data_IF_109245587858
#
_entry.id   IF_109245587858
#
_cell.length_a   1.000
_cell.length_b   1.000
_cell.length_c   1.000
_cell.angle_alpha   90.00
_cell.angle_beta   90.00
_cell.angle_gamma   90.00
#
_symmetry.space_group_name_H-M   'P 1'
#
loop_
_entity.id
_entity.type
_entity.pdbx_description
1 polymer ?
#
# COMPACT_ATOMS: atom_id res chain seq x y z
N UNK A 1 -38.15 -22.26 4.15
CA UNK A 1 -36.60 -22.53 3.36
C UNK A 1 -36.13 -21.02 2.93
N UNK A 2 -34.97 -20.45 4.07
CA UNK A 2 -33.89 -20.38 4.02
C UNK A 2 -33.31 -20.10 2.34
N UNK A 3 -33.44 -18.90 2.11
CA UNK A 3 -32.22 -18.89 0.70
C UNK A 3 -31.27 -18.11 1.20
N UNK A 4 -30.04 -19.02 1.81
CA UNK A 4 -28.94 -18.73 1.52
C UNK A 4 -28.31 -17.65 0.37
N UNK A 5 -27.74 -17.10 0.65
CA UNK A 5 -27.28 -15.76 0.15
C UNK A 5 -25.86 -16.69 0.01
N UNK A 6 -25.80 -16.43 -1.10
CA UNK A 6 -24.84 -17.81 -1.72
C UNK A 6 -23.38 -16.48 -1.56
N UNK A 7 -22.16 -16.92 -1.05
CA UNK A 7 -21.55 -16.85 -1.03
C UNK A 7 -20.88 -15.27 -2.37
N UNK A 8 -21.07 -13.94 -2.64
CA UNK A 8 -21.04 -13.26 -3.44
C UNK A 8 -19.14 -13.72 -3.49
N UNK A 9 -18.56 -14.30 -5.12
CA UNK A 9 -17.38 -14.06 -5.13
C UNK A 9 -16.83 -12.64 -5.23
N UNK A 10 -15.92 -12.31 -3.93
CA UNK A 10 -16.03 -11.03 -4.12
C UNK A 10 -15.58 -10.19 -5.50
N UNK A 11 -16.35 -9.35 -5.60
CA UNK A 11 -16.76 -8.50 -7.17
C UNK A 11 -14.87 -8.34 -7.02
N UNK A 12 -14.22 -8.81 -8.04
CA UNK A 12 -13.21 -8.78 -8.93
C UNK A 12 -12.77 -7.57 -8.79
N UNK A 13 -12.21 -6.92 -7.58
CA UNK A 13 -11.66 -5.17 -7.87
C UNK A 13 -10.55 -5.14 -8.19
N UNK A 14 -10.15 -4.89 -9.45
CA UNK A 14 -8.81 -4.75 -9.86
C UNK A 14 -7.79 -3.54 -9.30
N UNK A 15 -8.12 -2.80 -8.16
CA UNK A 15 -7.41 -1.97 -7.47
C UNK A 15 -7.33 -2.42 -6.09
N UNK A 16 -6.83 -1.69 -5.66
CA UNK A 16 -6.37 -1.20 -4.11
C UNK A 16 -6.31 -0.22 -3.58
N UNK A 17 -7.02 -0.20 -2.47
CA UNK A 17 -6.66 1.75 -1.96
C UNK A 17 -5.37 1.75 -0.71
N UNK A 18 -4.72 2.38 -0.52
CA UNK A 18 -4.07 2.54 0.52
C UNK A 18 -3.88 3.99 1.02
N UNK A 19 -4.22 3.91 2.58
CA UNK A 19 -4.74 5.44 3.10
C UNK A 19 -3.39 6.02 3.34
N UNK A 20 -3.42 7.58 3.39
CA UNK A 20 -2.02 8.09 3.39
C UNK A 20 -1.20 8.03 4.84
N UNK A 21 0.31 7.65 4.76
CA UNK A 21 0.95 8.26 6.07
C UNK A 21 0.44 8.90 7.50
N UNK A 22 0.63 8.56 8.44
CA UNK A 22 0.34 9.55 9.36
C UNK A 22 1.67 10.96 9.42
N UNK A 23 0.89 12.43 9.94
CA UNK A 23 2.40 13.28 9.48
C UNK A 23 3.06 13.49 10.69
N UNK A 24 4.37 13.81 11.05
CA UNK A 24 4.83 14.23 12.06
C UNK A 24 4.97 15.98 11.89
N UNK A 25 3.90 17.07 12.49
CA UNK A 25 4.02 18.52 12.24
C UNK A 25 5.21 18.85 12.79
N UNK A 26 5.63 18.66 14.37
CA UNK A 26 7.31 19.12 14.74
C UNK A 26 7.94 19.04 13.67
N UNK A 27 8.29 18.08 13.11
CA UNK A 27 9.01 17.90 11.92
C UNK A 27 9.24 18.95 10.45
N UNK A 28 7.79 18.76 10.29
CA UNK A 28 7.20 19.09 9.43
C UNK A 28 7.82 21.03 9.52
N UNK A 29 7.37 21.31 10.57
CA UNK A 29 7.82 22.85 10.82
C UNK A 29 9.29 23.23 10.90
N UNK A 30 10.11 21.90 10.88
CA UNK A 30 11.71 21.93 10.98
C UNK A 30 12.15 21.78 9.59
N UNK A 31 11.19 21.01 8.26
CA UNK A 31 12.27 20.71 6.82
C UNK A 31 11.28 21.21 6.57
N UNK A 32 10.59 22.29 6.08
CA UNK A 32 9.58 22.71 5.73
C UNK A 32 9.32 22.96 4.10
N UNK A 33 8.45 22.37 3.19
CA UNK A 33 9.06 22.27 1.26
C UNK A 33 8.99 23.81 0.50
N UNK A 34 8.48 24.68 1.54
CA UNK A 34 8.81 25.96 1.02
C UNK A 34 8.69 26.70 2.09
N UNK A 35 9.24 28.24 2.26
CA UNK A 35 9.43 29.51 3.54
C UNK A 35 8.08 28.92 3.90
N UNK A 36 8.30 29.03 4.99
CA UNK A 36 7.06 29.09 6.36
C UNK A 36 6.93 29.94 6.79
N UNK A 37 6.42 31.22 6.81
CA UNK A 37 6.38 32.38 7.58
C UNK A 37 5.46 32.45 8.89
N UNK A 38 4.37 31.49 8.93
CA UNK A 38 3.61 31.19 9.16
C UNK A 38 3.70 30.46 10.75
N UNK A 39 5.08 29.91 10.64
CA UNK A 39 5.25 28.98 11.40
C UNK A 39 4.59 27.67 11.76
N UNK A 40 3.76 27.40 10.98
CA UNK A 40 2.51 26.33 10.76
C UNK A 40 2.57 25.34 9.73
N UNK A 41 2.20 23.98 10.95
CA UNK A 41 2.29 22.51 9.92
C UNK A 41 1.97 23.32 8.83
N UNK A 42 1.76 22.72 7.12
CA UNK A 42 1.56 23.09 6.18
C UNK A 42 0.64 21.42 5.80
N UNK A 43 0.75 20.83 6.76
CA UNK A 43 -0.26 19.14 6.89
C UNK A 43 -0.15 18.65 8.32
N UNK A 44 -1.09 18.55 8.91
CA UNK A 44 -1.65 18.00 9.68
C UNK A 44 -1.94 16.51 10.14
N UNK A 45 -1.60 15.84 11.13
CA UNK A 45 -1.98 14.29 11.11
C UNK A 45 -3.61 14.32 11.49
N UNK A 46 -4.29 15.00 11.99
CA UNK A 46 -5.75 14.86 11.91
C UNK A 46 -6.18 15.31 10.33
N UNK A 47 -5.69 15.61 9.10
CA UNK A 47 -6.00 16.06 8.23
C UNK A 47 -5.60 14.63 7.55
N UNK A 48 -4.55 13.96 7.98
CA UNK A 48 -4.21 13.08 7.42
C UNK A 48 -5.15 11.53 7.86
N UNK A 49 -5.31 11.78 8.93
CA UNK A 49 -6.48 10.70 9.67
C UNK A 49 -7.82 10.49 9.24
N UNK A 50 -8.31 11.93 8.80
CA UNK A 50 -9.70 12.63 8.07
C UNK A 50 -9.38 11.65 6.97
N UNK A 51 -8.33 12.07 5.99
CA UNK A 51 -8.31 11.37 4.67
C UNK A 51 -8.15 9.92 4.73
N UNK A 52 -7.45 9.29 5.59
CA UNK A 52 -7.63 7.56 5.91
C UNK A 52 -8.65 7.71 5.99
N UNK A 53 -10.05 7.85 7.16
CA UNK A 53 -10.82 7.47 7.50
C UNK A 53 -12.12 7.15 6.19
N UNK A 54 -11.90 8.24 5.25
CA UNK A 54 -12.42 8.68 4.12
C UNK A 54 -12.08 7.55 2.99
N UNK A 55 -10.57 7.70 2.64
CA UNK A 55 -10.19 6.22 2.01
C UNK A 55 -10.58 4.61 2.37
N UNK A 56 -10.45 4.46 3.57
CA UNK A 56 -11.27 3.67 4.10
C UNK A 56 -12.89 3.24 3.55
N UNK A 57 -13.55 4.41 3.97
CA UNK A 57 -15.19 3.86 3.50
C UNK A 57 -15.27 3.96 1.85
N UNK A 58 -14.51 4.18 1.13
CA UNK A 58 -14.55 3.88 0.05
C UNK A 58 -13.90 2.75 -0.36
N UNK A 59 -12.90 2.82 -0.11
CA UNK A 59 -12.84 0.69 -0.13
C UNK A 59 -14.28 0.22 0.38
N UNK A 60 -14.73 0.13 1.44
CA UNK A 60 -15.65 -0.33 1.76
C UNK A 60 -17.10 -0.05 0.69
N UNK A 61 -17.22 0.89 0.08
CA UNK A 61 -18.36 0.87 -0.67
C UNK A 61 -17.93 0.47 -2.18
N UNK A 62 -17.12 0.68 -2.33
CA UNK A 62 -16.35 -0.06 -3.97
C UNK A 62 -16.08 -1.73 -3.42
N UNK A 63 -16.44 -2.53 -2.25
CA UNK A 63 -16.21 -3.70 -2.21
C UNK A 63 -14.73 -4.49 -2.34
N UNK A 64 -13.41 -2.99 -2.19
CA UNK A 64 -12.36 -2.84 -2.48
C UNK A 64 -11.32 -3.24 -1.48
N UNK A 65 -10.04 -3.93 -1.45
CA UNK A 65 -9.41 -3.92 -0.49
C UNK A 65 -8.53 -2.57 -0.10
N UNK A 66 -8.52 -2.62 1.63
CA UNK A 66 -7.80 -1.36 1.56
C UNK A 66 -6.68 -1.48 2.48
N UNK A 67 -5.27 -0.77 2.63
CA UNK A 67 -3.76 -0.80 3.36
C UNK A 67 -4.52 0.19 4.08
N UNK A 68 -4.65 0.11 5.55
CA UNK A 68 -4.75 1.26 6.22
C UNK A 68 -3.50 1.62 7.03
N UNK A 69 -2.15 2.46 6.37
CA UNK A 69 -0.95 2.80 6.87
C UNK A 69 -1.18 3.63 7.47
N UNK A 70 -1.91 4.75 7.74
CA UNK A 70 -1.93 5.47 9.05
C UNK A 70 -2.59 4.86 10.06
N UNK A 71 -3.10 3.46 10.75
CA UNK A 71 -3.57 3.22 11.94
C UNK A 71 -2.48 2.23 11.66
N UNK A 72 -1.66 1.70 11.08
CA UNK A 72 -0.85 0.82 11.46
C UNK A 72 0.56 1.56 11.34
N UNK A 73 1.23 2.50 10.97
CA UNK A 73 2.53 2.81 12.01
C UNK A 73 2.21 3.55 13.31
N UNK A 74 1.40 3.77 13.57
CA UNK A 74 0.82 5.15 15.00
C UNK A 74 0.73 3.76 15.91
N UNK A 75 0.20 2.52 15.69
CA UNK A 75 0.17 1.48 16.65
C UNK A 75 2.16 1.12 17.07
N UNK A 76 3.09 1.46 16.68
CA UNK A 76 4.28 1.90 17.28
C UNK A 76 4.54 3.29 18.02
N UNK A 77 4.49 3.64 19.35
CA UNK A 77 4.67 4.48 19.91
C UNK A 77 5.82 5.89 19.23
N UNK A 78 7.36 5.03 18.66
CA UNK A 78 7.71 5.85 18.19
C UNK A 78 7.73 5.94 16.58
N UNK A 79 7.07 5.81 16.12
CA UNK A 79 6.43 5.81 14.58
C UNK A 79 6.92 7.09 13.68
N UNK A 80 7.11 8.42 14.46
CA UNK A 80 7.73 9.40 14.16
C UNK A 80 9.14 9.11 13.42
N UNK A 81 10.28 9.37 14.69
CA UNK A 81 10.63 8.64 14.42
C UNK A 81 11.58 7.59 13.53
N UNK A 82 10.83 6.42 13.71
CA UNK A 82 11.00 5.03 13.16
C UNK A 82 10.89 5.22 11.73
N UNK A 83 9.31 5.84 11.20
CA UNK A 83 9.22 5.80 9.86
C UNK A 83 9.05 6.38 9.22
N UNK A 84 9.44 7.95 9.71
CA UNK A 84 9.67 9.04 9.02
C UNK A 84 10.76 9.91 8.74
N UNK A 85 11.48 10.63 8.16
CA UNK A 85 12.64 11.12 7.46
C UNK A 85 12.52 12.33 8.27
N UNK A 86 11.55 13.18 7.50
CA UNK A 86 11.21 14.74 7.41
C UNK A 86 10.38 14.70 7.97
N UNK A 87 9.16 13.95 9.01
CA UNK A 87 7.81 13.92 8.71
C UNK A 87 7.02 13.95 8.17
N UNK A 88 7.21 13.72 6.55
CA UNK A 88 6.19 12.88 5.44
C UNK A 88 6.79 11.93 4.87
N UNK A 89 7.88 11.91 3.85
CA UNK A 89 8.67 11.17 3.43
C UNK A 89 9.52 9.76 4.28
N UNK A 90 8.92 8.34 3.97
CA UNK A 90 9.15 7.62 4.24
C UNK A 90 10.66 6.88 4.70
N UNK A 91 10.86 6.03 6.00
CA UNK A 91 12.36 6.08 6.10
C UNK A 91 12.27 4.42 5.48
N UNK A 92 13.65 3.79 5.45
CA UNK A 92 13.72 2.32 4.65
C UNK A 92 12.81 1.49 5.29
N UNK A 93 12.87 1.49 6.94
CA UNK A 93 11.71 1.23 7.86
C UNK A 93 10.19 1.44 7.79
N UNK A 94 9.79 2.79 7.59
CA UNK A 94 8.47 2.93 6.89
C UNK A 94 8.24 2.76 5.51
N UNK A 95 9.07 2.58 5.08
CA UNK A 95 8.84 1.67 3.36
C UNK A 95 8.69 -0.04 3.24
N UNK A 96 9.32 -0.44 4.48
CA UNK A 96 9.06 -1.80 4.77
C UNK A 96 7.58 -2.38 5.01
N UNK A 97 6.87 -1.26 6.40
CA UNK A 97 6.03 -1.62 6.78
C UNK A 97 4.95 -1.47 5.50
N UNK A 98 5.13 -0.48 4.40
CA UNK A 98 4.00 -0.58 3.53
C UNK A 98 4.00 -1.54 2.67
N UNK A 99 5.36 -2.25 2.20
CA UNK A 99 5.74 -3.37 1.37
C UNK A 99 5.08 -4.53 2.15
N UNK A 100 5.25 -4.87 3.28
CA UNK A 100 4.75 -6.17 4.26
C UNK A 100 2.67 -5.90 4.31
N UNK A 101 2.54 -4.98 4.38
CA UNK A 101 0.88 -4.87 4.86
C UNK A 101 0.50 -4.55 3.33
N UNK A 102 0.82 -3.87 1.58
CA UNK A 102 0.91 -4.16 0.83
C UNK A 102 0.43 -5.78 0.09
N UNK A 103 1.72 -6.37 0.24
CA UNK A 103 2.02 -7.81 0.08
C UNK A 103 1.47 -8.99 0.35
N UNK A 104 0.98 -8.48 1.97
CA UNK A 104 -0.35 -9.24 2.72
C UNK A 104 -1.66 -9.17 2.02
N UNK A 105 -1.84 -8.12 1.69
CA UNK A 105 -3.15 -7.63 1.04
C UNK A 105 -3.45 -8.70 -0.11
N UNK A 106 -2.42 -8.69 -0.74
CA UNK A 106 -2.32 -9.25 -2.47
C UNK A 106 -2.30 -10.66 -1.82
N UNK A 107 -1.50 -11.17 -0.85
CA UNK A 107 -1.85 -12.75 -0.76
C UNK A 107 -3.19 -13.10 -0.32
N UNK A 108 -3.89 -12.10 0.09
CA UNK A 108 -5.53 -12.79 0.76
C UNK A 108 -6.30 -12.76 -0.41
N UNK A 109 -5.68 -12.20 -1.76
CA UNK A 109 -6.17 -11.77 -3.01
C UNK A 109 -6.37 -13.15 -3.78
N UNK A 110 -5.12 -13.71 -3.39
CA UNK A 110 -4.17 -14.87 -4.13
C UNK A 110 -3.15 -14.65 -4.94
N UNK A 111 -2.66 -13.42 -4.71
CA UNK A 111 -1.56 -12.78 -5.50
C UNK A 111 -0.30 -13.28 -5.06
N UNK A 112 -0.09 -14.40 -5.12
CA UNK A 112 1.48 -14.72 -4.34
C UNK A 112 2.47 -14.62 -5.76
N UNK A 113 4.04 -14.55 -5.45
CA UNK A 113 4.99 -14.90 -6.04
C UNK A 113 5.37 -16.28 -6.55
N UNK A 114 4.67 -17.16 -5.72
CA UNK A 114 4.44 -19.03 -6.05
C UNK A 114 3.87 -18.56 -7.39
N UNK A 115 2.35 -18.19 -7.61
CA UNK A 115 1.24 -18.42 -7.68
C UNK A 115 1.18 -17.64 -9.18
N UNK A 116 1.76 -16.68 -9.14
CA UNK A 116 1.87 -16.17 -10.03
C UNK A 116 2.82 -16.80 -11.35
N UNK A 117 1.65 -16.90 -12.63
CA UNK A 117 2.35 -17.20 -13.94
C UNK A 117 3.96 -16.88 -14.09
N UNK A 118 4.47 -17.44 -14.85
CA UNK A 118 5.73 -16.75 -15.69
C UNK A 118 5.42 -16.41 -16.76
N UNK A 119 5.85 -14.82 -17.30
CA UNK A 119 5.02 -14.78 -18.70
C UNK A 119 5.58 -14.97 -20.02
N UNK A 120 7.14 -15.51 -19.33
CA UNK A 120 8.44 -16.05 -20.73
C UNK A 120 8.86 -17.12 -20.40
N UNK A 121 9.67 -17.64 -21.06
CA UNK A 121 10.54 -19.19 -20.95
C UNK A 121 11.77 -18.70 -19.65
N UNK A 122 12.07 -19.43 -19.06
CA UNK A 122 13.05 -19.24 -18.17
C UNK A 122 13.60 -18.82 -18.87
N UNK A 123 15.03 -18.18 -19.28
CA UNK A 123 16.27 -17.93 -19.71
C UNK A 123 17.43 -19.91 -20.01
N UNK A 124 16.96 -20.16 -19.01
CA UNK A 124 17.69 -21.73 -18.92
C UNK A 124 16.88 -22.85 -19.74
N UNK A 125 15.64 -22.50 -20.13
CA UNK A 125 14.99 -23.29 -20.35
C UNK A 125 14.71 -22.88 -22.38
N UNK A 126 15.32 -21.49 -22.72
CA UNK A 126 15.74 -21.23 -23.98
C UNK A 126 16.93 -21.85 -24.62
N UNK A 127 16.26 -22.66 -25.92
CA UNK A 127 17.47 -23.24 -26.98
C UNK A 127 18.30 -22.03 -27.20
N UNK A 128 19.82 -22.32 -27.24
CA UNK A 128 20.50 -21.98 -27.89
C UNK A 128 20.49 -21.03 -29.45
N UNK A 129 20.41 -22.84 -29.91
CA UNK A 129 20.24 -23.06 -31.30
C UNK A 129 18.70 -22.77 -32.18
N UNK A 130 17.78 -22.84 -31.00
CA UNK A 130 16.10 -22.31 -31.83
C UNK A 130 15.67 -21.57 -30.67
N UNK A 131 16.06 -20.50 -30.27
CA UNK A 131 15.32 -19.41 -29.57
C UNK A 131 14.52 -19.19 -29.66
N UNK A 132 13.36 -18.93 -30.61
CA UNK A 132 12.05 -18.59 -31.41
C UNK A 132 11.13 -19.55 -30.83
N UNK A 133 11.90 -21.13 -30.76
CA UNK A 133 10.54 -22.17 -30.27
C UNK A 133 9.72 -22.03 -28.95
N UNK A 134 10.84 -21.65 -27.73
CA UNK A 134 10.73 -21.71 -26.57
C UNK A 134 9.39 -20.32 -26.27
N UNK A 135 8.75 -19.51 -27.21
CA UNK A 135 8.45 -18.13 -27.35
C UNK A 135 6.74 -18.26 -28.32
N UNK A 136 6.31 -20.18 -28.43
CA UNK A 136 5.45 -20.41 -29.56
C UNK A 136 4.43 -21.26 -28.57
N UNK A 137 4.00 -20.74 -27.88
CA UNK A 137 3.18 -21.51 -26.70
C UNK A 137 1.30 -20.89 -27.22
#
# INVERSE_FOLDING_TARGET
>A
MLMTVGKSSLAKCDYSFITPPPIDEAARLRYPYVENLQGLSERTNEAAGAYAKACIAVAEECGCPVVDIWTKMQQNPNWKNAYLRDGLHLTPRGNKIVFEEVFKKLKERGLSVEILPVDLPLIADIDPKDPLKSFQE
#
